data_IF_360719538487
#
_entry.id   IF_360719538487
#
_cell.length_a   1.000
_cell.length_b   1.000
_cell.length_c   1.000
_cell.angle_alpha   90.00
_cell.angle_beta   90.00
_cell.angle_gamma   90.00
#
_symmetry.space_group_name_H-M   'P 1'
#
loop_
_entity.id
_entity.type
_entity.pdbx_description
1 polymer ?
#
# COMPACT_ATOMS: atom_id res chain seq x y z
N UNK A 1 -3.34 -27.20 -2.86
CA UNK A 1 -3.95 -26.42 -4.08
C UNK A 1 -2.54 -24.89 -4.19
N UNK A 2 -2.14 -25.41 -5.25
CA UNK A 2 -1.16 -24.31 -5.75
C UNK A 2 -1.53 -23.13 -6.23
N UNK A 3 -1.90 -21.89 -5.87
CA UNK A 3 -1.84 -20.12 -6.00
C UNK A 3 -0.75 -20.36 -7.10
N UNK A 4 -0.93 -19.11 -7.80
CA UNK A 4 0.07 -19.32 -9.11
C UNK A 4 0.94 -17.80 -7.94
N UNK A 5 2.23 -17.99 -8.31
CA UNK A 5 2.64 -16.28 -7.94
C UNK A 5 2.38 -15.24 -7.89
N UNK A 6 1.85 -14.96 -8.71
CA UNK A 6 0.84 -13.60 -8.75
C UNK A 6 -0.07 -13.43 -7.91
N UNK A 7 -1.07 -14.56 -8.13
CA UNK A 7 -2.14 -14.55 -6.87
C UNK A 7 -1.33 -14.35 -5.43
N UNK A 8 -0.36 -15.12 -5.21
CA UNK A 8 0.25 -14.95 -3.78
C UNK A 8 0.87 -13.66 -3.61
N UNK A 9 1.02 -12.73 -4.43
CA UNK A 9 2.37 -11.69 -4.27
C UNK A 9 1.15 -10.52 -3.98
N UNK A 10 0.17 -10.30 -4.91
CA UNK A 10 -1.24 -9.85 -4.89
C UNK A 10 -2.03 -9.58 -3.57
N UNK A 11 -2.20 -11.03 -3.26
CA UNK A 11 -2.68 -11.48 -1.94
C UNK A 11 -1.77 -10.54 -0.56
N UNK A 12 -0.51 -10.97 -0.74
CA UNK A 12 0.22 -10.15 0.39
C UNK A 12 0.35 -8.67 -0.07
N UNK A 13 0.44 -8.13 -1.02
CA UNK A 13 0.40 -6.91 -1.67
C UNK A 13 -0.88 -6.10 -0.80
N UNK A 14 -2.13 -6.97 -0.94
CA UNK A 14 -3.53 -6.52 -0.28
C UNK A 14 -3.57 -6.23 0.80
N UNK A 15 -3.27 -7.20 1.41
CA UNK A 15 -2.66 -7.56 3.47
C UNK A 15 -2.16 -6.35 3.54
N UNK A 16 -1.10 -6.17 2.97
CA UNK A 16 0.14 -4.92 3.82
C UNK A 16 -0.62 -3.24 3.09
N UNK A 17 -1.51 -3.17 2.47
CA UNK A 17 -2.55 -2.17 2.00
C UNK A 17 -3.73 -2.06 3.07
N UNK A 18 -4.15 -2.95 3.46
CA UNK A 18 -5.10 -2.93 4.55
C UNK A 18 -4.47 -2.51 5.87
N UNK A 19 -2.73 -2.53 6.26
CA UNK A 19 -2.14 -2.22 7.49
C UNK A 19 -1.93 -3.89 8.18
N UNK A 20 -2.00 -4.81 7.24
CA UNK A 20 -1.39 -5.93 8.34
C UNK A 20 -0.56 -6.28 8.27
N UNK A 21 -0.15 -7.53 9.18
CA UNK A 21 1.59 -7.78 9.68
C UNK A 21 1.50 -8.89 8.49
N UNK A 22 2.77 -9.43 7.67
CA UNK A 22 3.11 -10.59 6.99
C UNK A 22 4.26 -11.34 7.82
N UNK A 23 3.89 -12.30 8.42
CA UNK A 23 4.88 -13.35 9.17
C UNK A 23 5.64 -14.01 7.84
N UNK A 24 6.48 -14.37 7.71
CA UNK A 24 6.94 -15.69 6.80
C UNK A 24 6.76 -16.64 6.76
N UNK A 25 6.50 -17.13 8.26
CA UNK A 25 6.26 -18.43 8.98
C UNK A 25 5.08 -19.23 8.30
N UNK A 26 4.25 -17.82 8.89
CA UNK A 26 3.05 -18.24 8.92
C UNK A 26 1.82 -17.93 7.47
N UNK A 27 2.98 -16.85 6.72
CA UNK A 27 2.65 -17.15 5.13
C UNK A 27 2.99 -18.36 4.36
N UNK A 28 3.74 -18.76 4.81
CA UNK A 28 4.26 -19.79 4.12
C UNK A 28 3.14 -20.71 4.46
N UNK A 29 2.71 -21.31 5.75
CA UNK A 29 2.02 -22.21 6.36
C UNK A 29 0.49 -21.72 5.14
N UNK A 30 0.36 -20.62 5.11
CA UNK A 30 -1.05 -20.61 4.53
C UNK A 30 -0.95 -20.42 3.08
N UNK A 31 0.37 -20.38 2.49
CA UNK A 31 0.46 -20.21 0.91
C UNK A 31 1.06 -21.44 0.52
N UNK A 32 1.24 -22.62 1.49
CA UNK A 32 2.01 -23.46 0.97
C UNK A 32 3.19 -23.89 0.19
N UNK A 33 4.18 -22.80 0.91
CA UNK A 33 5.52 -22.49 0.27
C UNK A 33 6.30 -22.39 1.56
N UNK A 34 7.34 -21.99 1.11
CA UNK A 34 8.66 -22.33 2.32
C UNK A 34 8.85 -20.79 2.51
N UNK A 35 9.58 -20.26 3.15
CA UNK A 35 9.88 -18.85 3.88
C UNK A 35 10.78 -18.21 2.82
N UNK A 36 11.78 -19.11 2.31
CA UNK A 36 12.46 -18.30 1.21
C UNK A 36 12.07 -17.45 0.13
N UNK A 37 10.06 -18.51 -0.52
CA UNK A 37 9.78 -18.42 -1.39
C UNK A 37 8.74 -16.87 -1.00
N UNK A 38 8.43 -16.81 0.32
CA UNK A 38 7.59 -15.49 1.02
C UNK A 38 8.67 -14.50 1.22
N UNK A 39 10.35 -14.69 0.92
CA UNK A 39 11.19 -13.07 1.41
C UNK A 39 10.76 -12.58 -0.30
N UNK A 40 11.03 -13.97 -0.84
CA UNK A 40 11.70 -13.40 -2.69
C UNK A 40 10.08 -12.57 -2.81
N UNK A 41 8.83 -13.36 -2.33
CA UNK A 41 7.67 -12.37 -3.01
C UNK A 41 7.84 -10.74 -2.11
N UNK A 42 8.51 -10.97 -1.01
CA UNK A 42 8.22 -9.58 -0.55
C UNK A 42 9.09 -8.53 -0.88
N UNK A 43 10.28 -9.33 -1.45
CA UNK A 43 11.50 -8.77 -1.54
C UNK A 43 10.79 -7.83 -3.57
N UNK A 44 9.50 -8.40 -3.97
CA UNK A 44 9.49 -8.41 -5.40
C UNK A 44 8.20 -6.81 -5.22
N UNK A 45 7.53 -7.07 -3.71
CA UNK A 45 6.61 -6.00 -3.58
C UNK A 45 7.78 -4.88 -3.24
N UNK A 46 8.85 -4.66 -2.72
CA UNK A 46 9.69 -3.90 -1.99
C UNK A 46 10.25 -3.38 -3.33
N UNK A 47 10.33 -4.31 -4.27
CA UNK A 47 10.73 -3.70 -5.53
C UNK A 47 9.48 -2.49 -6.49
N UNK A 48 8.54 -3.01 -6.68
CA UNK A 48 7.35 -2.29 -7.01
C UNK A 48 7.33 -0.62 -6.10
N UNK A 49 7.22 -1.24 -5.07
CA UNK A 49 7.32 -0.17 -4.07
C UNK A 49 7.83 0.81 -4.41
N UNK A 50 9.16 0.77 -4.74
CA UNK A 50 10.41 1.60 -5.47
C UNK A 50 10.42 2.35 -6.40
N UNK A 51 9.73 1.54 -7.40
CA UNK A 51 9.69 1.98 -8.50
C UNK A 51 8.16 3.17 -8.57
N UNK A 52 7.28 2.70 -7.86
CA UNK A 52 6.05 4.15 -7.46
C UNK A 52 6.58 4.73 -7.32
N UNK A 53 7.60 5.03 -6.18
CA UNK A 53 7.98 6.59 -5.99
C UNK A 53 8.85 7.36 -7.16
N UNK A 54 9.50 6.54 -7.88
CA UNK A 54 9.71 7.05 -9.10
C UNK A 54 8.68 7.80 -9.78
N UNK A 55 7.54 6.92 -10.16
CA UNK A 55 6.34 7.37 -11.07
C UNK A 55 5.31 7.91 -10.34
N UNK A 56 5.32 8.02 -9.42
CA UNK A 56 3.98 9.24 -8.71
C UNK A 56 4.59 9.75 -7.71
N UNK A 57 5.64 9.20 -7.16
CA UNK A 57 6.20 10.21 -5.64
C UNK A 57 5.73 9.66 -4.51
N UNK A 58 4.89 8.28 -4.47
CA UNK A 58 4.30 8.07 -3.33
C UNK A 58 5.23 6.74 -2.28
N UNK A 59 5.48 7.68 -1.54
CA UNK A 59 6.55 6.25 -0.91
C UNK A 59 5.72 5.84 0.07
N UNK A 60 5.52 4.39 0.39
CA UNK A 60 5.93 3.90 0.80
C UNK A 60 6.84 2.29 1.05
N UNK A 61 6.94 1.68 2.43
CA UNK A 61 8.37 1.44 2.84
C UNK A 61 7.74 0.22 3.43
N UNK A 62 8.19 -1.04 2.85
CA UNK A 62 7.71 -2.28 3.55
C UNK A 62 9.02 -2.92 4.45
N UNK A 63 8.94 -2.35 6.15
CA UNK A 63 9.66 -2.64 7.11
C UNK A 63 9.33 -3.87 7.73
N UNK A 64 10.51 -4.55 9.00
CA UNK A 64 10.29 -5.22 9.53
C UNK A 64 9.85 -4.59 10.54
N UNK A 65 8.49 -5.50 11.25
CA UNK A 65 8.45 -4.73 12.70
C UNK A 65 8.95 -5.97 13.85
N UNK A 66 10.01 -5.96 14.35
CA UNK A 66 10.03 -6.55 15.49
C UNK A 66 8.93 -7.13 16.58
N UNK A 67 8.34 -6.06 16.93
CA UNK A 67 7.52 -6.33 18.02
C UNK A 67 6.03 -6.92 17.48
N UNK A 68 5.60 -6.65 16.27
CA UNK A 68 4.52 -7.60 15.29
C UNK A 68 5.10 -9.00 15.16
N UNK A 69 6.40 -8.80 14.73
CA UNK A 69 7.59 -9.84 14.31
C UNK A 69 6.64 -10.85 12.81
N UNK A 70 6.98 -9.55 11.87
CA UNK A 70 6.43 -10.08 10.91
C UNK A 70 6.59 -8.40 10.07
N UNK A 71 6.35 -8.92 8.63
CA UNK A 71 6.52 -6.97 7.71
C UNK A 71 5.48 -6.25 7.72
N UNK A 72 5.44 -5.03 7.38
CA UNK A 72 4.23 -3.94 7.53
C UNK A 72 4.65 -2.77 6.73
N UNK A 73 3.28 -2.24 5.78
CA UNK A 73 4.00 -1.49 5.56
C UNK A 73 3.64 0.02 5.98
N UNK A 74 5.18 0.46 5.37
CA UNK A 74 5.08 2.45 6.12
C UNK A 74 4.80 3.00 5.39
N UNK A 75 3.43 3.86 5.29
CA UNK A 75 3.60 5.17 4.38
C UNK A 75 4.39 6.55 5.08
N UNK A 76 4.75 7.01 3.97
CA UNK A 76 5.81 8.00 4.83
C UNK A 76 5.00 9.20 4.99
N UNK A 77 4.86 9.88 6.35
CA UNK A 77 4.48 10.80 6.62
C UNK A 77 3.87 12.10 5.71
N UNK A 78 4.90 12.28 5.02
CA UNK A 78 5.06 13.78 3.92
C UNK A 78 3.89 13.06 3.06
N UNK A 79 3.44 12.17 2.61
CA UNK A 79 2.24 11.61 1.90
C UNK A 79 0.84 11.44 2.63
N UNK A 80 0.41 11.64 4.10
CA UNK A 80 -0.22 11.05 4.87
C UNK A 80 -1.15 12.74 5.12
N UNK A 81 -2.09 12.55 5.07
CA UNK A 81 -2.94 13.73 5.29
C UNK A 81 -3.60 13.39 6.48
N UNK A 82 -4.21 14.24 7.78
CA UNK A 82 -5.09 14.51 8.59
C UNK A 82 -6.34 14.08 7.88
N UNK A 83 -7.50 13.63 8.69
CA UNK A 83 -9.00 13.26 8.42
C UNK A 83 -9.07 14.84 8.35
N UNK A 84 -9.18 16.06 8.94
CA UNK A 84 -9.33 17.45 8.71
C UNK A 84 -8.52 17.53 7.29
N UNK A 85 -7.74 17.52 6.98
CA UNK A 85 -6.51 18.09 6.28
C UNK A 85 -7.47 17.38 4.61
N UNK A 86 -7.33 16.11 4.92
CA UNK A 86 -8.50 15.49 3.45
C UNK A 86 -9.13 16.33 3.59
N UNK A 87 -10.51 16.36 4.33
CA UNK A 87 -11.41 16.93 4.14
C UNK A 87 -11.54 18.59 3.55
N UNK A 88 -10.52 19.29 4.24
CA UNK A 88 -10.23 20.63 3.30
C UNK A 88 -9.52 20.86 2.29
N UNK A 89 -9.23 19.65 1.62
CA UNK A 89 -8.70 19.51 0.18
C UNK A 89 -9.91 19.16 -0.92
N UNK A 90 -10.74 18.48 0.16
CA UNK A 90 -11.59 18.07 -0.53
C UNK A 90 -12.53 19.02 -0.77
N UNK A 91 -13.06 19.81 -0.03
CA UNK A 91 -13.92 20.99 -0.30
C UNK A 91 -13.43 22.07 -0.86
N UNK A 92 -11.96 22.23 -0.86
CA UNK A 92 -11.24 23.30 -1.71
C UNK A 92 -11.80 22.93 -3.43
N UNK A 93 -11.18 21.59 -3.44
CA UNK A 93 -11.18 20.86 -4.95
C UNK A 93 -12.82 20.74 -5.23
N UNK A 94 -13.79 21.14 -4.62
CA UNK A 94 -15.16 21.15 -4.86
C UNK A 94 -15.54 22.29 -4.97
N UNK A 95 -15.20 22.81 -4.15
CA UNK A 95 -15.42 24.76 -4.15
C UNK A 95 -15.17 25.39 -5.68
N UNK A 96 -13.76 24.48 -5.98
CA UNK A 96 -13.70 25.20 -7.38
C UNK A 96 -14.20 24.75 -8.59
N UNK A 97 -14.42 23.45 -8.16
CA UNK A 97 -15.24 22.36 -9.46
C UNK A 97 -16.88 23.14 -9.44
N UNK A 98 -17.53 23.71 -8.43
CA UNK A 98 -18.58 24.44 -8.56
C UNK A 98 -18.47 25.68 -9.07
N UNK A 99 -17.36 26.48 -8.51
CA UNK A 99 -17.21 27.72 -8.76
C UNK A 99 -16.89 27.94 -10.63
N UNK A 100 -16.12 26.66 -10.90
CA UNK A 100 -16.09 26.44 -12.10
C UNK A 100 -17.32 26.60 -13.35
N UNK A 101 -18.09 25.44 -12.71
CA UNK A 101 -19.48 25.01 -13.49
C UNK A 101 -20.63 26.16 -13.28
N UNK A 102 -20.40 27.22 -12.27
CA UNK A 102 -21.58 28.09 -12.38
C UNK A 102 -21.74 29.19 -13.79
N UNK A 103 -20.65 29.75 -14.15
CA UNK A 103 -20.59 30.41 -15.27
C UNK A 103 -21.49 29.62 -16.36
N UNK A 104 -20.93 28.31 -16.40
CA UNK A 104 -21.52 27.55 -17.61
C UNK A 104 -23.29 27.43 -17.12
N UNK A 105 -23.60 27.79 -16.72
CA UNK A 105 -25.18 27.14 -16.01
C UNK A 105 -25.87 28.23 -16.02
N UNK A 106 -25.32 29.61 -15.53
CA UNK A 106 -25.34 30.95 -15.97
C UNK A 106 -25.49 31.25 -17.52
#
# INVERSE_FOLDING_TARGET
>A
DKRSKADRVLRMYDLLMRGKVINKTDAGQKFGVDEKTIQRDLDDIRCYLNERVNDFGIQNELIYDRRKNGYRLEQEEGMRFSNEEVLAITKILLDSRAFTTRPMIA
#
